data_IF_805606052436
#
_entry.id   IF_805606052436
#
_cell.length_a   1.000
_cell.length_b   1.000
_cell.length_c   1.000
_cell.angle_alpha   90.00
_cell.angle_beta   90.00
_cell.angle_gamma   90.00
#
_symmetry.space_group_name_H-M   'P 1'
#
loop_
_entity.id
_entity.type
_entity.pdbx_description
1 polymer ?
#
# COMPACT_ATOMS: atom_id res chain seq x y z
N UNK A 1 -11.77 -12.36 -20.07
CA UNK A 1 -11.71 -12.43 -18.51
C UNK A 1 -10.11 -12.30 -18.32
N UNK A 2 -9.10 -12.21 -18.82
CA UNK A 2 -7.67 -12.05 -18.30
C UNK A 2 -7.45 -10.92 -17.75
N UNK A 3 -8.03 -9.69 -17.70
CA UNK A 3 -7.35 -8.72 -17.16
C UNK A 3 -7.70 -8.40 -15.97
N UNK A 4 -8.94 -8.58 -15.45
CA UNK A 4 -9.90 -8.25 -13.81
C UNK A 4 -8.46 -9.19 -12.82
N UNK A 5 -8.20 -10.59 -13.29
CA UNK A 5 -7.53 -11.41 -12.24
C UNK A 5 -5.83 -10.55 -11.52
N UNK A 6 -5.35 -10.07 -13.02
CA UNK A 6 -4.20 -9.29 -13.12
C UNK A 6 -4.55 -8.00 -11.89
N UNK A 7 -5.18 -7.04 -12.39
CA UNK A 7 -5.38 -6.11 -10.99
C UNK A 7 -5.00 -6.60 -10.05
N UNK A 8 -6.25 -7.54 -9.58
CA UNK A 8 -6.45 -8.06 -7.88
C UNK A 8 -5.56 -8.94 -7.52
N UNK A 9 -4.45 -9.49 -8.25
CA UNK A 9 -3.54 -10.15 -7.78
C UNK A 9 -2.73 -9.65 -7.44
N UNK A 10 -2.17 -7.89 -8.32
CA UNK A 10 -0.85 -7.36 -8.23
C UNK A 10 -1.33 -6.22 -6.80
N UNK A 11 -2.61 -5.27 -7.07
CA UNK A 11 -3.37 -4.88 -5.78
C UNK A 11 -3.41 -5.84 -4.50
N UNK A 12 -4.02 -6.62 -4.49
CA UNK A 12 -3.97 -7.57 -3.32
C UNK A 12 -2.58 -8.04 -2.49
N UNK A 13 -1.85 -8.07 -3.15
CA UNK A 13 -1.00 -8.68 -2.70
C UNK A 13 0.34 -7.56 -2.37
N UNK A 14 0.52 -6.57 -2.61
CA UNK A 14 0.72 -4.69 -2.34
C UNK A 14 0.06 -4.72 -1.01
N UNK A 15 -1.40 -5.15 -1.08
CA UNK A 15 -2.38 -4.66 0.37
C UNK A 15 -1.26 -5.49 1.42
N UNK A 16 -1.77 -6.25 0.94
CA UNK A 16 -1.12 -7.65 2.20
C UNK A 16 0.37 -7.98 2.42
N UNK A 17 1.37 -7.05 1.67
CA UNK A 17 2.45 -6.87 2.09
C UNK A 17 2.38 -5.91 3.01
N UNK A 18 2.01 -4.76 3.11
CA UNK A 18 1.95 -3.51 3.64
C UNK A 18 1.26 -3.78 4.88
N UNK A 19 0.59 -4.61 5.05
CA UNK A 19 -0.04 -5.11 6.26
C UNK A 19 0.79 -6.31 6.85
N UNK A 20 1.25 -7.39 6.19
CA UNK A 20 1.70 -8.69 6.73
C UNK A 20 3.62 -7.69 7.16
N UNK A 21 4.51 -6.82 6.20
CA UNK A 21 5.39 -6.35 7.24
C UNK A 21 5.33 -6.14 8.27
N UNK A 22 4.47 -4.71 8.63
CA UNK A 22 4.48 -4.37 9.86
C UNK A 22 4.03 -5.29 10.36
N UNK A 23 3.79 -5.89 10.79
CA UNK A 23 2.65 -7.03 12.07
C UNK A 23 4.06 -7.80 12.25
N UNK A 24 4.26 -8.55 11.51
CA UNK A 24 5.52 -9.29 11.44
C UNK A 24 6.51 -8.56 12.47
N UNK A 25 7.01 -7.44 12.08
CA UNK A 25 8.03 -6.63 12.29
C UNK A 25 8.05 -6.42 13.60
N UNK A 26 6.47 -5.92 14.00
CA UNK A 26 6.27 -5.65 15.66
C UNK A 26 5.76 -6.94 16.07
N UNK A 27 5.64 -8.06 16.07
CA UNK A 27 5.84 -9.27 17.16
C UNK A 27 7.04 -9.62 17.47
N UNK A 28 8.27 -9.37 16.24
CA UNK A 28 9.38 -9.80 16.87
C UNK A 28 9.86 -8.44 17.42
N UNK A 29 9.46 -7.64 17.40
CA UNK A 29 10.25 -6.53 18.26
C UNK A 29 9.44 -6.20 19.31
N UNK A 30 8.09 -6.51 19.57
CA UNK A 30 7.06 -6.28 20.83
C UNK A 30 7.32 -7.71 21.31
N UNK A 31 7.95 -8.52 21.22
CA UNK A 31 8.38 -9.75 21.84
C UNK A 31 9.90 -9.78 22.57
N UNK A 32 10.36 -8.94 22.21
CA UNK A 32 12.01 -8.60 21.85
C UNK A 32 11.71 -7.55 23.56
N UNK A 33 11.20 -6.69 23.30
CA UNK A 33 10.94 -5.58 24.27
C UNK A 33 10.00 -5.81 25.85
N UNK A 34 8.86 -7.22 25.51
CA UNK A 34 8.40 -7.91 26.47
C UNK A 34 9.36 -8.71 27.32
N UNK A 35 10.26 -9.47 26.69
CA UNK A 35 11.22 -10.20 27.49
C UNK A 35 12.49 -8.90 27.77
N UNK A 36 12.94 -8.39 27.83
CA UNK A 36 13.98 -7.58 28.46
C UNK A 36 13.31 -6.37 29.32
N UNK A 37 11.83 -6.02 29.39
CA UNK A 37 11.61 -5.28 30.08
C UNK A 37 10.53 -6.25 31.28
N UNK A 38 10.00 -6.78 31.38
CA UNK A 38 9.43 -8.10 31.78
C UNK A 38 7.84 -7.55 31.87
N UNK A 39 7.34 -6.73 31.42
CA UNK A 39 5.76 -5.90 31.04
C UNK A 39 5.02 -6.90 30.58
N UNK A 40 5.19 -8.08 30.13
CA UNK A 40 4.49 -9.26 30.00
C UNK A 40 2.31 -8.94 30.20
N UNK A 41 2.19 -8.48 29.31
CA UNK A 41 1.96 -8.37 27.23
C UNK A 41 1.85 -7.13 26.47
N UNK A 42 2.50 -5.65 27.44
CA UNK A 42 2.12 -4.29 27.21
C UNK A 42 2.75 -3.90 25.84
N UNK A 43 4.37 -4.25 26.15
CA UNK A 43 5.17 -4.31 25.13
C UNK A 43 4.80 -4.71 23.47
N UNK A 44 4.20 -5.91 23.89
CA UNK A 44 3.38 -6.39 22.15
C UNK A 44 2.51 -5.35 21.68
N UNK A 45 1.46 -4.92 22.44
CA UNK A 45 0.20 -4.47 22.26
C UNK A 45 0.28 -3.22 21.85
N UNK A 46 1.55 -2.52 22.57
CA UNK A 46 2.00 -0.88 21.51
C UNK A 46 2.78 -1.61 20.35
N UNK A 47 3.45 -2.27 20.39
CA UNK A 47 4.14 -2.74 18.99
C UNK A 47 3.41 -2.42 17.88
N UNK A 48 1.99 -3.49 18.15
CA UNK A 48 1.33 -4.24 16.95
C UNK A 48 0.25 -2.87 16.78
N UNK A 49 -0.09 -1.89 17.60
CA UNK A 49 -0.61 -0.85 17.39
C UNK A 49 -0.26 0.10 16.69
N UNK A 50 1.40 0.21 16.99
CA UNK A 50 1.88 0.89 16.08
C UNK A 50 2.17 0.41 14.66
N UNK A 51 2.24 -1.04 14.74
CA UNK A 51 2.13 -1.45 13.31
C UNK A 51 0.86 -1.22 12.48
N UNK A 52 -0.41 -1.77 13.09
CA UNK A 52 -1.30 -1.22 11.96
C UNK A 52 -1.78 0.21 11.95
N UNK A 53 -1.27 1.30 12.52
CA UNK A 53 -1.32 3.07 12.05
C UNK A 53 -0.14 2.63 11.24
N UNK A 54 0.87 2.45 11.13
CA UNK A 54 2.19 2.30 9.64
C UNK A 54 1.54 1.41 8.51
N UNK A 55 1.06 0.58 8.83
CA UNK A 55 0.15 -0.04 7.84
C UNK A 55 -1.07 0.60 6.99
N UNK A 56 -1.86 1.35 7.92
CA UNK A 56 -2.62 1.97 7.36
C UNK A 56 -2.39 3.49 6.57
N UNK A 57 -1.21 3.97 6.87
CA UNK A 57 -0.51 5.25 6.35
C UNK A 57 0.20 5.04 4.82
N UNK A 58 0.57 3.96 5.37
CA UNK A 58 1.20 3.38 3.52
C UNK A 58 0.16 3.03 2.57
N UNK A 59 -0.77 2.34 3.25
CA UNK A 59 -1.76 1.88 2.24
C UNK A 59 -2.63 3.13 1.65
N UNK A 60 -2.66 4.07 2.26
CA UNK A 60 -3.87 5.01 2.28
C UNK A 60 -2.29 6.02 1.17
N UNK A 61 -1.25 5.94 1.47
CA UNK A 61 0.14 6.49 0.69
C UNK A 61 0.13 6.18 -0.83
N UNK A 62 0.00 4.87 -1.01
CA UNK A 62 0.10 3.73 -2.10
C UNK A 62 -1.48 4.53 -2.61
N UNK A 63 -2.68 4.45 -2.38
CA UNK A 63 -3.78 4.36 -2.83
C UNK A 63 -3.76 6.10 -3.39
N UNK A 64 -3.42 6.94 -3.05
CA UNK A 64 -3.48 8.31 -3.12
C UNK A 64 -1.87 8.52 -4.31
N UNK A 65 -1.30 7.36 -4.48
CA UNK A 65 -0.58 7.76 -5.23
C UNK A 65 -0.67 7.19 -7.19
N UNK A 66 -2.11 5.91 -6.46
CA UNK A 66 -2.03 5.11 -7.61
C UNK A 66 -3.50 6.01 -8.78
N UNK A 67 -3.90 6.77 -7.51
CA UNK A 67 -5.50 7.73 -8.20
C UNK A 67 -4.54 8.78 -9.36
N UNK A 68 -3.26 9.24 -8.60
CA UNK A 68 -2.99 10.64 -9.55
C UNK A 68 -2.29 9.82 -10.60
N UNK A 69 -1.54 8.96 -10.66
CA UNK A 69 -1.29 8.00 -11.38
C UNK A 69 -2.35 8.02 -12.57
N UNK A 70 -3.27 7.28 -12.20
CA UNK A 70 -4.52 7.08 -13.59
C UNK A 70 -5.28 8.21 -14.13
N UNK A 71 -5.04 9.15 -13.22
CA UNK A 71 -5.58 10.43 -13.57
C UNK A 71 -4.65 11.53 -14.69
N UNK A 72 -2.73 11.35 -14.71
CA UNK A 72 -2.05 11.51 -15.98
C UNK A 72 -2.24 10.73 -16.70
N UNK A 73 -2.15 9.51 -16.43
CA UNK A 73 -2.46 8.46 -17.22
C UNK A 73 -3.84 8.90 -18.90
N UNK A 74 -4.60 9.14 -18.17
CA UNK A 74 -6.24 9.39 -18.79
C UNK A 74 -5.76 10.80 -19.16
N UNK A 75 -5.49 11.95 -19.13
CA UNK A 75 -4.88 13.21 -19.44
C UNK A 75 -4.11 13.04 -20.65
N UNK A 76 -3.16 11.97 -20.58
CA UNK A 76 -2.02 12.38 -21.29
C UNK A 76 -2.75 11.51 -22.58
N UNK A 77 -3.34 10.65 -22.54
CA UNK A 77 -4.12 9.55 -23.63
C UNK A 77 -5.05 10.25 -24.10
N UNK A 78 -5.69 11.99 -23.47
CA UNK A 78 -6.65 12.76 -24.38
C UNK A 78 -6.21 13.36 -24.84
N UNK A 79 -4.34 14.32 -25.14
CA UNK A 79 -3.77 15.04 -25.55
C UNK A 79 -3.25 14.22 -26.55
N UNK A 80 -3.18 13.21 -26.46
CA UNK A 80 -2.29 12.39 -28.25
C UNK A 80 -3.39 11.82 -28.55
N UNK A 81 -4.60 11.60 -28.42
CA UNK A 81 -6.08 11.18 -29.43
C UNK A 81 -6.33 13.18 -30.04
N UNK A 82 -5.79 14.21 -29.05
CA UNK A 82 -6.39 15.76 -29.53
C UNK A 82 -5.38 15.24 -30.61
N UNK A 83 -3.97 15.30 -30.50
CA UNK A 83 -3.60 15.62 -31.39
C UNK A 83 -3.20 14.88 -32.53
N UNK A 84 -3.36 13.69 -32.78
CA UNK A 84 -3.69 12.78 -33.96
C UNK A 84 -4.88 12.85 -34.43
N UNK A 85 -5.82 13.48 -34.15
CA UNK A 85 -7.05 13.82 -35.00
C UNK A 85 -6.77 15.70 -35.73
N UNK A 86 -5.84 16.20 -35.63
CA UNK A 86 -5.53 17.43 -35.54
C UNK A 86 -4.21 17.33 -37.00
N UNK A 87 -3.63 16.58 -36.91
CA UNK A 87 -2.30 15.99 -37.55
C UNK A 87 -3.08 14.94 -39.29
N UNK A 88 -4.28 14.53 -39.06
CA UNK A 88 -4.93 13.93 -40.03
C UNK A 88 -5.78 14.77 -40.78
N UNK A 89 -6.29 15.94 -40.82
CA UNK A 89 -6.87 17.24 -41.51
C UNK A 89 -6.13 18.17 -42.30
#
# INVERSE_FOLDING_TARGET
>A
MKGYNQSIIVFGVALAWWLAVPIVTAIIIGNFFDQQFNIKPWGLVFAISFAFLVSNAGIIRQGLKLMKRLEQEDALKKDLMKKDNHESK
#
